data_IF_188438298581
#
_entry.id   IF_188438298581
#
_cell.length_a   1.000
_cell.length_b   1.000
_cell.length_c   1.000
_cell.angle_alpha   90.00
_cell.angle_beta   90.00
_cell.angle_gamma   90.00
#
_symmetry.space_group_name_H-M   'P 1'
#
loop_
_entity.id
_entity.type
_entity.pdbx_description
1 polymer ?
#
# COMPACT_ATOMS: atom_id res chain seq x y z
N UNK A 1 -4.90 -15.80 -15.60
CA UNK A 1 -4.16 -14.87 -16.95
C UNK A 1 -4.41 -13.63 -16.72
N UNK A 2 -3.87 -12.28 -16.19
CA UNK A 2 -4.04 -11.22 -16.21
C UNK A 2 -5.00 -11.09 -17.89
N UNK A 3 -6.01 -9.76 -17.61
CA UNK A 3 -6.65 -9.55 -18.31
C UNK A 3 -6.38 -8.42 -19.49
N UNK A 4 -4.87 -8.11 -19.53
CA UNK A 4 -4.22 -7.73 -20.36
C UNK A 4 -2.93 -8.48 -20.82
N UNK A 5 -2.44 -8.14 -21.91
CA UNK A 5 -1.42 -9.13 -22.40
C UNK A 5 -0.17 -7.98 -21.23
N UNK A 6 1.18 -9.35 -21.26
CA UNK A 6 2.43 -8.10 -20.76
C UNK A 6 3.03 -7.83 -21.70
N UNK A 7 3.51 -6.24 -21.52
CA UNK A 7 4.71 -5.64 -22.24
C UNK A 7 5.84 -6.03 -22.27
N UNK A 8 6.88 -5.94 -22.91
CA UNK A 8 8.04 -5.85 -22.79
C UNK A 8 9.35 -5.48 -21.78
N UNK A 9 8.20 -4.14 -21.01
CA UNK A 9 9.17 -3.36 -20.15
C UNK A 9 9.01 -3.76 -18.95
N UNK A 10 9.94 -3.81 -18.04
CA UNK A 10 9.34 -4.03 -16.62
C UNK A 10 10.21 -5.82 -15.72
N UNK A 11 10.05 -5.86 -14.50
CA UNK A 11 11.24 -6.82 -14.30
C UNK A 11 10.15 -7.62 -13.71
N UNK A 12 8.86 -6.65 -13.16
CA UNK A 12 7.56 -8.35 -12.75
C UNK A 12 6.43 -8.36 -13.25
N UNK A 13 6.10 -9.16 -12.81
CA UNK A 13 4.67 -9.33 -14.14
C UNK A 13 3.84 -7.66 -13.89
N UNK A 14 3.88 -7.24 -12.27
CA UNK A 14 2.79 -6.01 -12.21
C UNK A 14 3.68 -4.58 -12.90
N UNK A 15 4.91 -4.39 -12.98
CA UNK A 15 5.40 -3.88 -13.83
C UNK A 15 5.58 -3.53 -15.52
N UNK A 16 5.49 -5.48 -15.97
CA UNK A 16 4.81 -5.50 -17.18
C UNK A 16 3.45 -4.61 -17.40
N UNK A 17 2.41 -4.99 -16.77
CA UNK A 17 1.38 -4.12 -17.09
C UNK A 17 1.44 -3.01 -17.16
N UNK A 18 2.12 -2.47 -16.20
CA UNK A 18 2.63 -1.00 -16.51
C UNK A 18 3.17 -0.83 -17.60
N UNK A 19 4.41 -1.17 -17.96
CA UNK A 19 5.29 -1.21 -19.02
C UNK A 19 4.53 -0.88 -20.69
N UNK A 20 3.10 -0.97 -20.36
CA UNK A 20 2.65 -0.67 -22.01
C UNK A 20 2.99 0.89 -21.86
N UNK A 21 3.32 1.67 -20.98
CA UNK A 21 3.39 3.15 -20.87
C UNK A 21 4.65 3.20 -19.68
N UNK A 22 6.14 3.24 -20.43
CA UNK A 22 7.40 3.41 -20.08
C UNK A 22 7.49 4.71 -18.87
N UNK A 23 6.93 6.05 -19.58
CA UNK A 23 6.51 6.90 -18.46
C UNK A 23 5.88 7.02 -17.46
N UNK A 24 4.76 6.20 -16.87
CA UNK A 24 3.66 5.63 -16.25
C UNK A 24 4.81 4.75 -15.30
N UNK A 25 5.16 3.48 -15.69
CA UNK A 25 5.87 2.79 -15.49
C UNK A 25 7.39 3.20 -14.52
N UNK A 26 8.04 4.05 -14.83
CA UNK A 26 9.61 4.67 -14.58
C UNK A 26 8.58 6.04 -12.97
N UNK A 27 7.51 6.43 -13.46
CA UNK A 27 7.18 7.66 -12.11
C UNK A 27 6.82 6.79 -11.27
N UNK A 28 5.94 5.47 -12.00
CA UNK A 28 5.21 4.85 -10.54
C UNK A 28 6.37 3.94 -9.75
N UNK A 29 8.03 3.32 -10.51
CA UNK A 29 8.36 2.89 -9.67
C UNK A 29 9.50 4.34 -8.52
N UNK A 30 9.51 4.92 -9.61
CA UNK A 30 10.22 6.24 -8.57
C UNK A 30 9.57 6.22 -7.39
N UNK A 31 8.23 6.50 -7.43
CA UNK A 31 7.54 6.78 -5.93
C UNK A 31 7.88 5.62 -5.27
N UNK A 32 7.53 4.20 -5.98
CA UNK A 32 7.76 3.01 -4.89
C UNK A 32 8.59 3.46 -4.44
N UNK A 33 10.30 3.28 -4.45
CA UNK A 33 11.38 3.32 -4.44
C UNK A 33 11.48 4.48 -2.93
N UNK A 34 11.05 5.51 -3.33
CA UNK A 34 10.92 6.80 -1.97
C UNK A 34 10.78 6.07 -0.62
N UNK A 35 9.29 5.45 -0.86
CA UNK A 35 8.72 4.35 0.43
C UNK A 35 9.63 3.39 1.23
N UNK A 36 10.96 3.15 0.41
CA UNK A 36 12.24 2.17 1.01
C UNK A 36 12.70 3.29 2.19
N UNK A 37 12.75 4.22 1.78
CA UNK A 37 13.44 4.90 3.23
C UNK A 37 12.22 5.96 3.74
N UNK A 38 12.75 6.70 4.81
CA UNK A 38 11.62 7.60 5.49
C UNK A 38 11.76 7.07 6.61
N UNK A 39 10.73 7.52 7.33
CA UNK A 39 10.30 7.97 9.02
C UNK A 39 9.71 6.83 9.99
N UNK A 40 9.05 5.98 8.75
CA UNK A 40 8.27 4.58 9.09
C UNK A 40 8.84 3.78 9.02
N UNK A 41 8.84 2.65 10.31
CA UNK A 41 9.97 1.59 9.83
C UNK A 41 9.37 0.39 8.46
N UNK A 42 10.30 -0.40 7.98
CA UNK A 42 9.95 -1.39 7.27
C UNK A 42 8.59 -2.32 7.49
N UNK A 43 8.72 -2.67 8.42
CA UNK A 43 8.00 -3.86 9.24
C UNK A 43 7.00 -2.79 9.22
N UNK A 44 6.40 -1.93 10.24
CA UNK A 44 5.00 -1.17 9.76
C UNK A 44 4.75 -1.14 8.55
N UNK A 45 5.14 -0.45 7.56
CA UNK A 45 5.28 -0.40 6.28
C UNK A 45 4.44 -1.65 5.33
N UNK A 46 5.15 -3.00 6.14
CA UNK A 46 4.97 -4.17 5.92
C UNK A 46 3.49 -4.70 6.12
N UNK A 47 3.37 -3.96 7.17
CA UNK A 47 1.90 -4.82 8.08
C UNK A 47 0.59 -3.66 7.33
N UNK A 48 1.16 -2.62 7.24
CA UNK A 48 0.09 -1.65 6.39
C UNK A 48 -0.21 -2.35 5.06
N UNK A 49 0.85 -2.56 4.50
CA UNK A 49 0.69 -3.04 3.00
C UNK A 49 0.12 -4.42 3.23
N UNK A 50 0.25 -5.30 4.15
CA UNK A 50 -0.55 -6.93 3.86
C UNK A 50 -1.96 -6.53 3.81
N UNK A 51 -2.08 -6.06 5.10
CA UNK A 51 -3.73 -5.27 5.52
C UNK A 51 -4.60 -4.49 4.09
N UNK A 52 -3.65 -4.07 4.13
CA UNK A 52 -4.37 -3.02 2.62
C UNK A 52 -4.69 -4.15 1.51
N UNK A 53 -3.25 -5.14 1.15
CA UNK A 53 -3.59 -6.35 -0.15
C UNK A 53 -4.76 -6.79 0.08
N UNK A 54 -5.55 -7.55 1.11
CA UNK A 54 -6.47 -8.21 1.40
C UNK A 54 -7.40 -7.33 1.61
N UNK A 55 -7.60 -6.30 2.00
CA UNK A 55 -8.88 -5.37 1.70
C UNK A 55 -8.85 -5.10 0.08
N UNK A 56 -8.21 -4.63 -0.60
CA UNK A 56 -7.93 -4.13 -1.78
C UNK A 56 -8.66 -5.39 -2.49
N UNK A 57 -8.34 -6.74 -2.08
CA UNK A 57 -8.45 -8.33 -3.13
C UNK A 57 -7.49 -8.23 -3.97
N UNK A 58 -6.15 -7.74 -4.01
CA UNK A 58 -4.87 -7.97 -4.96
C UNK A 58 -4.39 -9.35 -4.84
N UNK A 59 -4.77 -10.31 -5.69
CA UNK A 59 -4.43 -11.79 -5.03
C UNK A 59 -2.87 -11.98 -5.41
N UNK A 60 -2.63 -11.42 -6.12
CA UNK A 60 -0.70 -11.32 -6.59
C UNK A 60 -0.39 -10.49 -5.46
N UNK A 61 -0.78 -9.58 -4.89
CA UNK A 61 -0.60 -8.83 -3.82
C UNK A 61 -0.58 -9.57 -2.15
N UNK A 62 -1.29 -10.35 -2.10
CA UNK A 62 -1.99 -11.24 -0.98
C UNK A 62 -0.69 -12.39 -1.24
N UNK A 63 -0.25 -13.05 -1.96
CA UNK A 63 0.68 -13.93 -2.25
C UNK A 63 1.85 -13.30 -1.51
N UNK A 64 1.95 -12.13 -1.46
CA UNK A 64 3.54 -11.96 -0.37
C UNK A 64 3.73 -11.79 0.98
N UNK A 65 2.42 -11.92 1.32
CA UNK A 65 2.41 -12.36 2.84
C UNK A 65 1.00 -12.02 3.96
N UNK A 66 0.72 -12.42 4.78
CA UNK A 66 -0.28 -12.36 5.97
C UNK A 66 -0.13 -11.41 6.18
N UNK A 67 -1.51 -10.49 6.87
CA UNK A 67 -1.11 -9.52 8.12
C UNK A 67 -0.69 -10.68 8.91
N UNK A 68 0.37 -9.92 10.24
CA UNK A 68 0.58 -10.51 11.59
C UNK A 68 -1.02 -10.52 12.13
N UNK A 69 -1.46 -11.65 12.88
CA UNK A 69 -2.73 -11.50 13.63
C UNK A 69 -2.61 -10.49 15.21
N UNK A 70 -1.64 -10.41 15.29
CA UNK A 70 -1.19 -9.49 16.49
C UNK A 70 0.20 -8.66 16.64
N UNK A 71 0.13 -7.28 16.71
CA UNK A 71 0.99 -6.26 17.39
C UNK A 71 1.73 -6.00 18.01
N UNK A 72 2.49 -6.45 18.07
CA UNK A 72 3.27 -5.86 19.75
C UNK A 72 3.52 -4.17 19.76
N UNK A 73 4.00 -4.15 18.57
CA UNK A 73 4.26 -2.45 18.58
C UNK A 73 2.94 -1.36 18.16
N UNK A 74 2.58 -0.72 19.56
CA UNK A 74 1.39 0.27 19.30
C UNK A 74 1.31 1.22 18.14
N UNK A 75 2.56 1.59 17.63
CA UNK A 75 2.50 2.17 16.47
C UNK A 75 2.08 1.49 15.18
N UNK A 76 2.50 0.10 15.10
CA UNK A 76 2.12 -0.33 13.61
C UNK A 76 0.51 -1.08 13.86
N UNK A 77 -0.11 -1.58 15.25
CA UNK A 77 -0.98 -1.54 15.28
C UNK A 77 -2.28 -0.20 15.15
N UNK A 78 -1.82 0.71 15.34
CA UNK A 78 -2.64 1.94 15.26
C UNK A 78 -2.42 2.33 13.72
N UNK A 79 -1.31 1.96 13.12
CA UNK A 79 -1.26 2.47 11.61
C UNK A 79 -1.99 0.91 10.71
N UNK A 80 -1.80 0.28 11.53
CA UNK A 80 -2.67 -1.28 10.80
C UNK A 80 -4.28 -0.50 10.82
N UNK A 81 -5.00 -0.52 12.14
CA UNK A 81 -6.07 -0.12 12.00
C UNK A 81 -6.32 1.21 11.10
N UNK A 82 -5.55 2.19 11.05
CA UNK A 82 -6.30 3.51 10.17
C UNK A 82 -6.05 2.71 8.81
N UNK A 83 -5.24 1.95 8.34
CA UNK A 83 -5.32 1.63 6.97
C UNK A 83 -6.72 0.72 6.72
N UNK A 84 -7.28 -0.37 7.84
CA UNK A 84 -8.47 -0.96 7.68
C UNK A 84 -9.16 0.78 8.00
N UNK A 85 -9.69 1.81 8.48
CA UNK A 85 -10.36 2.63 8.36
C UNK A 85 -10.70 3.13 6.66
N UNK A 86 -9.23 3.30 6.25
CA UNK A 86 -9.59 4.00 4.75
C UNK A 86 -9.82 3.07 3.87
N UNK A 87 -9.73 1.56 4.48
CA UNK A 87 -10.43 0.59 3.07
C UNK A 87 -11.99 0.65 3.57
N UNK A 88 -12.41 1.13 4.43
CA UNK A 88 -13.91 1.38 4.68
C UNK A 88 -14.37 2.35 4.32
N UNK A 89 -13.88 3.44 3.91
CA UNK A 89 -13.87 4.81 2.80
C UNK A 89 -13.68 6.07 4.04
N UNK A 90 -13.07 7.02 3.03
CA UNK A 90 -12.22 7.74 3.47
C UNK A 90 -12.67 9.04 4.28
N UNK A 91 -14.60 9.27 4.37
CA UNK A 91 -15.46 9.95 4.51
C UNK A 91 -15.77 9.30 5.57
N UNK A 92 -14.97 8.26 6.56
CA UNK A 92 -15.19 7.95 7.76
C UNK A 92 -13.87 8.65 8.85
N UNK A 93 -13.28 9.15 8.63
CA UNK A 93 -11.91 10.10 8.34
C UNK A 93 -12.40 11.46 9.32
N UNK A 94 -12.27 11.29 10.54
CA UNK A 94 -12.82 12.90 10.96
C UNK A 94 -11.54 13.14 12.11
N UNK A 95 -11.67 14.68 12.64
CA UNK A 95 -10.48 15.16 13.25
C UNK A 95 -10.25 14.36 14.74
N UNK A 96 -11.13 13.00 14.76
CA UNK A 96 -10.65 12.58 16.24
C UNK A 96 -9.79 11.07 15.67
N UNK A 97 -10.18 10.27 14.73
CA UNK A 97 -8.98 10.11 14.29
C UNK A 97 -8.00 10.16 14.13
N UNK A 98 -7.49 11.67 13.52
CA UNK A 98 -6.33 12.32 13.20
C UNK A 98 -5.70 12.61 14.61
N UNK A 99 -6.01 13.32 15.83
CA UNK A 99 -6.18 13.21 17.15
C UNK A 99 -5.37 12.27 17.67
N UNK A 100 -5.81 10.48 17.51
CA UNK A 100 -4.97 9.52 17.72
C UNK A 100 -4.10 9.46 17.45
N UNK A 101 -4.14 9.85 15.56
CA UNK A 101 -2.98 9.35 15.06
C UNK A 101 -1.58 10.27 15.58
N UNK A 102 -1.52 11.87 16.00
CA UNK A 102 -0.81 12.90 16.43
C UNK A 102 -0.14 12.01 17.83
N UNK A 103 -1.02 10.70 18.58
CA UNK A 103 -0.54 10.83 20.20
C UNK A 103 0.37 9.55 19.53
N UNK A 104 0.85 9.35 18.34
CA UNK A 104 1.94 7.96 18.20
C UNK A 104 2.73 8.71 17.19
N UNK A 105 2.24 9.25 16.25
CA UNK A 105 2.93 10.38 15.12
C UNK A 105 3.06 11.56 14.65
N UNK A 106 4.47 11.83 14.72
CA UNK A 106 4.76 13.31 13.53
C UNK A 106 3.71 13.85 12.23
N UNK A 107 3.71 14.78 12.01
CA UNK A 107 3.05 15.40 11.19
C UNK A 107 3.60 15.40 9.25
N UNK A 108 5.32 14.98 9.76
CA UNK A 108 5.93 14.19 8.93
C UNK A 108 5.66 12.56 8.58
N UNK A 109 5.72 12.06 9.43
CA UNK A 109 5.11 10.33 9.76
C UNK A 109 3.45 10.20 9.27
N UNK A 110 2.62 11.35 9.61
CA UNK A 110 1.66 11.15 9.07
C UNK A 110 1.47 11.05 7.68
N UNK A 111 1.98 12.38 7.15
CA UNK A 111 2.19 12.70 5.96
C UNK A 111 2.30 11.12 4.86
N UNK A 112 3.70 10.36 5.24
CA UNK A 112 4.21 9.77 4.75
C UNK A 112 3.40 8.30 5.18
N UNK A 113 2.62 8.34 5.87
CA UNK A 113 1.51 7.20 5.84
C UNK A 113 0.85 7.28 5.13
N UNK A 114 -0.05 7.91 5.04
CA UNK A 114 -0.89 8.52 4.61
C UNK A 114 -0.64 8.47 2.65
N UNK A 115 0.68 9.08 2.40
CA UNK A 115 1.21 8.89 0.86
C UNK A 115 1.62 7.55 0.53
N UNK A 116 2.04 6.77 1.75
CA UNK A 116 2.24 4.87 1.43
C UNK A 116 1.01 4.21 1.39
N UNK A 117 -0.02 4.91 2.03
CA UNK A 117 -1.61 3.88 2.19
C UNK A 117 -2.25 4.32 0.28
N UNK A 118 -2.53 5.48 0.10
CA UNK A 118 -3.10 5.86 -0.92
C UNK A 118 -1.86 5.28 -2.39
N UNK A 119 -0.59 4.99 -2.29
CA UNK A 119 0.08 4.29 -3.35
C UNK A 119 0.23 3.41 -3.23
N UNK A 120 0.12 2.87 -2.37
CA UNK A 120 -0.30 0.65 -2.20
C UNK A 120 -1.11 0.84 -2.39
N UNK A 121 -2.90 1.06 -2.01
CA UNK A 121 -4.14 1.31 -2.51
C UNK A 121 -4.05 1.25 -3.92
N UNK A 122 -3.67 2.12 -4.38
CA UNK A 122 -3.48 2.20 -5.86
C UNK A 122 -2.86 1.27 -6.42
N UNK A 123 -1.68 0.35 -6.26
CA UNK A 123 -0.68 -0.48 -6.76
C UNK A 123 -1.80 -1.80 -6.49
N UNK A 124 -2.20 -1.80 -5.29
CA UNK A 124 -2.77 -3.05 -5.41
C UNK A 124 -4.15 -3.20 -6.12
N UNK A 125 -4.80 -2.12 -6.09
CA UNK A 125 -6.28 -1.98 -6.77
C UNK A 125 -5.61 -1.92 -8.75
N UNK A 126 -4.81 -1.44 -9.21
CA UNK A 126 -4.03 -1.82 -10.39
C UNK A 126 -4.07 -3.34 -10.61
N UNK A 127 -3.46 -4.23 -9.80
CA UNK A 127 -3.47 -5.43 -9.84
C UNK A 127 -4.81 -6.11 -9.41
N UNK A 128 -5.08 -5.71 -9.01
CA UNK A 128 -7.21 -6.41 -9.12
C UNK A 128 -7.96 -6.24 -10.14
N UNK A 129 -7.77 -5.00 -10.41
CA UNK A 129 -8.49 -4.53 -11.84
C UNK A 129 -7.45 -5.12 -13.04
N UNK A 130 -6.36 -5.44 -12.93
CA UNK A 130 -5.69 -6.37 -14.16
C UNK A 130 -5.80 -8.55 -13.79
N UNK A 131 -6.52 -8.26 -13.16
CA UNK A 131 -6.74 -10.07 -12.50
C UNK A 131 -5.19 -10.35 -11.83
N UNK A 132 -3.94 -9.78 -12.14
CA UNK A 132 -2.71 -10.26 -12.00
C UNK A 132 -2.89 -11.96 -10.56
N UNK A 133 -2.47 -12.28 -10.83
CA UNK A 133 -2.42 -13.61 -9.91
C UNK A 133 -1.14 -13.93 -9.72
N UNK A 134 -0.80 -14.75 -8.61
CA UNK A 134 0.80 -14.56 -7.94
C UNK A 134 1.52 -15.56 -9.30
#
# INVERSE_FOLDING_TARGET
>A
MARISFSANGATPFQRLLGHNEAILAGWNALGVTFSGGRLSAELKEQVRRTLAFGNGCEYCMAKGKPADVHIDPRESLAVAFAGIVLEGHQRIDDAVFDVLREAFDEQEIAELLAYICFTTASQMFGALTRLEP
#
